data_IF_802234756836
#
_entry.id   IF_802234756836
#
_cell.length_a   1.000
_cell.length_b   1.000
_cell.length_c   1.000
_cell.angle_alpha   90.00
_cell.angle_beta   90.00
_cell.angle_gamma   90.00
#
_symmetry.space_group_name_H-M   'P 1'
#
loop_
_entity.id
_entity.type
_entity.pdbx_description
1 polymer ?
#
# COMPACT_ATOMS: atom_id res chain seq x y z
N UNK A 1 6.05 -22.17 -26.77
CA UNK A 1 5.73 -20.99 -26.66
C UNK A 1 6.43 -20.42 -28.02
N UNK A 2 5.60 -19.77 -28.81
CA UNK A 2 6.14 -18.99 -29.98
C UNK A 2 6.94 -18.07 -29.33
N UNK A 3 8.78 -18.24 -29.95
CA UNK A 3 9.29 -16.99 -29.76
C UNK A 3 8.86 -15.93 -30.27
N UNK A 4 8.95 -15.18 -29.33
CA UNK A 4 8.64 -13.82 -29.33
C UNK A 4 7.33 -13.10 -28.16
N UNK A 5 6.90 -13.53 -28.11
CA UNK A 5 6.00 -13.38 -27.35
C UNK A 5 5.88 -13.25 -26.07
N UNK A 6 5.91 -11.62 -25.24
CA UNK A 6 6.12 -11.40 -24.19
C UNK A 6 5.17 -11.72 -22.87
N UNK A 7 3.69 -12.32 -23.42
CA UNK A 7 2.84 -12.43 -22.33
C UNK A 7 2.29 -14.09 -22.74
N UNK A 8 2.37 -14.57 -21.25
CA UNK A 8 1.79 -15.52 -20.68
C UNK A 8 0.00 -15.67 -21.13
N UNK A 9 -0.19 -16.24 -22.33
CA UNK A 9 -1.42 -16.43 -22.73
C UNK A 9 -2.10 -17.84 -22.14
N UNK A 10 -3.82 -17.43 -21.88
CA UNK A 10 -4.46 -18.33 -21.69
C UNK A 10 -5.54 -18.97 -22.54
N UNK A 11 -5.77 -20.27 -22.84
CA UNK A 11 -6.99 -20.34 -23.73
C UNK A 11 -8.51 -19.75 -23.88
N UNK A 12 -8.64 -19.45 -22.12
CA UNK A 12 -9.69 -18.92 -21.71
C UNK A 12 -9.61 -17.56 -21.27
N UNK A 13 -8.76 -16.59 -21.93
CA UNK A 13 -8.92 -15.20 -21.47
C UNK A 13 -9.04 -14.66 -22.30
N UNK A 14 -10.35 -13.09 -21.79
CA UNK A 14 -10.24 -12.10 -22.71
C UNK A 14 -9.27 -11.61 -22.59
N UNK A 15 -8.73 -11.12 -24.36
CA UNK A 15 -7.14 -10.22 -24.48
C UNK A 15 -7.69 -9.33 -24.05
N UNK A 16 -6.62 -8.95 -23.43
CA UNK A 16 -6.42 -7.41 -22.73
C UNK A 16 -5.96 -6.43 -24.03
N UNK A 17 -7.07 -5.38 -23.94
CA UNK A 17 -7.07 -4.17 -25.15
C UNK A 17 -5.76 -3.33 -25.32
N UNK A 18 -4.57 -2.95 -24.07
CA UNK A 18 -3.38 -2.76 -24.11
C UNK A 18 -2.64 -3.93 -25.07
N UNK A 19 -2.62 -4.87 -24.08
CA UNK A 19 -2.06 -6.19 -25.01
C UNK A 19 -2.33 -5.91 -26.69
N UNK A 20 -3.39 -6.47 -27.21
CA UNK A 20 -3.71 -5.98 -28.19
C UNK A 20 -3.38 -5.04 -29.25
N UNK A 21 -3.35 -3.56 -28.52
CA UNK A 21 -2.87 -2.39 -28.84
C UNK A 21 -1.72 -2.53 -29.51
N UNK A 22 -0.45 -3.02 -28.26
CA UNK A 22 0.97 -2.67 -28.69
C UNK A 22 1.32 -4.51 -29.32
N UNK A 23 1.05 -5.19 -29.67
CA UNK A 23 1.39 -6.02 -30.16
C UNK A 23 0.54 -5.91 -32.05
N UNK A 24 -0.56 -5.25 -32.08
CA UNK A 24 -1.10 -5.19 -33.65
C UNK A 24 -0.12 -3.68 -33.84
N UNK A 25 0.37 -2.76 -33.26
CA UNK A 25 2.04 -1.79 -33.20
C UNK A 25 2.88 -2.46 -33.88
N UNK A 26 2.93 -3.45 -33.41
CA UNK A 26 4.67 -4.10 -33.28
C UNK A 26 4.44 -4.70 -34.97
N UNK A 27 3.46 -5.85 -35.31
CA UNK A 27 2.76 -6.42 -36.53
C UNK A 27 2.93 -5.59 -37.37
N UNK A 28 2.27 -4.50 -37.41
CA UNK A 28 2.11 -3.20 -38.51
C UNK A 28 3.55 -2.31 -38.65
N UNK A 29 4.61 -2.36 -37.86
CA UNK A 29 5.68 -1.47 -37.51
C UNK A 29 6.59 -2.12 -37.78
N UNK A 30 6.69 -3.79 -37.67
CA UNK A 30 7.78 -3.89 -37.57
C UNK A 30 8.81 -4.06 -38.55
N UNK A 31 8.86 -3.99 -39.72
CA UNK A 31 9.47 -3.33 -41.05
C UNK A 31 10.27 -2.14 -40.80
N UNK A 32 9.58 -1.38 -40.06
CA UNK A 32 10.15 -0.18 -39.59
C UNK A 32 11.41 0.12 -38.02
N UNK A 33 10.61 -0.63 -37.55
CA UNK A 33 12.09 -0.98 -36.25
C UNK A 33 13.30 -0.90 -36.75
N UNK A 34 13.79 -1.72 -37.88
CA UNK A 34 14.83 -2.05 -38.30
C UNK A 34 15.38 -0.96 -39.07
N UNK A 35 16.86 -0.66 -39.11
CA UNK A 35 17.74 0.06 -39.89
C UNK A 35 17.55 -0.09 -41.28
N UNK A 36 17.57 0.53 -41.80
CA UNK A 36 17.74 1.82 -41.94
C UNK A 36 16.26 2.86 -41.48
N UNK A 37 16.35 3.70 -40.75
CA UNK A 37 15.02 4.74 -40.13
C UNK A 37 14.96 5.90 -40.55
N UNK A 38 13.47 5.80 -41.47
CA UNK A 38 13.12 7.15 -42.32
C UNK A 38 13.45 8.20 -41.57
N UNK A 39 14.11 9.27 -42.17
CA UNK A 39 14.29 10.74 -41.86
C UNK A 39 13.09 11.24 -41.71
N UNK A 40 12.11 11.03 -42.24
CA UNK A 40 10.62 12.02 -41.96
C UNK A 40 10.26 11.88 -40.43
N UNK A 41 9.85 13.24 -40.23
CA UNK A 41 9.39 13.60 -38.82
C UNK A 41 8.08 12.51 -39.31
N UNK A 42 7.40 11.45 -38.46
CA UNK A 42 6.19 11.13 -38.26
C UNK A 42 5.41 12.04 -37.88
N UNK A 43 3.99 12.05 -38.58
CA UNK A 43 2.64 12.55 -37.72
C UNK A 43 2.41 11.99 -36.48
N UNK A 44 1.84 12.93 -35.81
CA UNK A 44 1.45 12.82 -34.32
C UNK A 44 0.76 11.12 -34.08
N UNK A 45 -0.25 10.87 -34.96
CA UNK A 45 -0.85 9.41 -34.80
C UNK A 45 0.17 8.16 -35.29
N UNK A 46 0.67 8.83 -35.97
CA UNK A 46 2.45 7.13 -36.46
C UNK A 46 3.32 7.69 -35.17
N UNK A 47 3.59 8.46 -34.50
CA UNK A 47 4.32 8.50 -33.40
C UNK A 47 3.82 8.05 -32.35
N UNK A 48 2.48 8.06 -31.85
CA UNK A 48 2.05 6.89 -31.11
C UNK A 48 2.09 5.50 -31.52
N UNK A 49 1.56 4.84 -32.53
CA UNK A 49 2.08 3.69 -32.95
C UNK A 49 2.95 3.32 -32.63
N UNK A 50 4.06 4.18 -33.07
CA UNK A 50 5.43 3.39 -33.60
C UNK A 50 6.08 3.52 -31.57
N UNK A 51 5.51 4.39 -31.03
CA UNK A 51 5.77 4.17 -29.28
C UNK A 51 5.23 2.50 -28.84
N UNK A 52 4.24 2.19 -29.34
CA UNK A 52 3.37 1.12 -28.76
C UNK A 52 4.32 -0.24 -29.90
N UNK A 53 4.22 0.32 -30.36
CA UNK A 53 5.46 -1.32 -31.78
C UNK A 53 6.57 -0.98 -30.65
N UNK A 54 7.39 -0.41 -30.37
CA UNK A 54 8.61 -0.09 -29.77
C UNK A 54 9.01 -0.68 -28.37
N UNK A 55 7.53 -0.29 -27.50
CA UNK A 55 7.47 -1.10 -26.04
C UNK A 55 7.00 -2.30 -26.46
N UNK A 56 6.25 -3.04 -27.09
CA UNK A 56 6.53 -4.21 -27.45
C UNK A 56 8.02 -5.13 -27.85
N UNK A 57 8.16 -4.65 -28.86
CA UNK A 57 9.70 -4.70 -29.53
C UNK A 57 10.67 -5.21 -28.15
N UNK A 58 10.40 -4.05 -27.30
CA UNK A 58 11.82 -4.11 -26.13
C UNK A 58 11.33 -5.12 -25.39
N UNK A 59 9.98 -5.51 -24.72
CA UNK A 59 9.65 -6.86 -23.82
C UNK A 59 10.08 -7.97 -24.81
N UNK A 60 10.02 -8.25 -26.20
CA UNK A 60 10.76 -9.29 -26.19
C UNK A 60 11.34 -9.66 -26.44
N UNK A 61 12.66 -9.02 -27.21
CA UNK A 61 13.45 -9.13 -27.89
C UNK A 61 14.73 -8.04 -27.17
N UNK A 62 15.69 -8.49 -26.20
CA UNK A 62 16.83 -7.67 -25.79
C UNK A 62 17.77 -7.61 -26.29
N UNK A 63 18.43 -8.37 -27.83
CA UNK A 63 18.87 -7.85 -28.92
C UNK A 63 19.42 -6.98 -29.45
N UNK A 64 18.00 -5.83 -29.32
CA UNK A 64 17.36 -4.95 -30.51
C UNK A 64 17.15 -3.91 -29.62
N UNK A 65 17.28 -4.20 -28.10
CA UNK A 65 16.70 -2.99 -27.05
C UNK A 65 17.60 -1.51 -27.31
N UNK A 66 18.89 -1.64 -27.69
CA UNK A 66 20.02 -0.63 -27.98
C UNK A 66 19.39 0.63 -29.07
N UNK A 67 18.81 -0.36 -30.03
CA UNK A 67 18.87 0.28 -31.40
C UNK A 67 16.89 1.05 -31.10
N UNK A 68 15.90 0.03 -30.51
CA UNK A 68 14.67 0.76 -29.93
C UNK A 68 14.62 1.25 -29.53
N UNK A 69 15.75 1.75 -28.35
CA UNK A 69 15.62 2.92 -27.31
C UNK A 69 16.34 4.56 -28.15
N UNK A 70 17.41 3.86 -29.23
CA UNK A 70 17.50 4.94 -29.73
C UNK A 70 16.78 5.68 -30.71
N UNK A 71 16.14 4.59 -31.34
CA UNK A 71 15.01 5.05 -31.92
C UNK A 71 13.71 6.09 -31.03
N UNK A 72 13.51 5.33 -30.36
CA UNK A 72 12.35 6.23 -29.21
C UNK A 72 12.44 8.15 -28.91
N UNK A 73 14.33 7.88 -28.29
CA UNK A 73 14.82 9.15 -28.11
C UNK A 73 15.07 10.07 -29.54
N UNK A 74 15.06 9.43 -30.72
CA UNK A 74 15.06 10.58 -31.87
C UNK A 74 13.69 10.76 -31.87
N UNK A 75 12.69 10.11 -31.52
CA UNK A 75 11.21 10.68 -32.13
C UNK A 75 10.28 11.00 -31.54
N UNK A 76 10.90 11.10 -29.82
CA UNK A 76 10.31 11.86 -28.40
C UNK A 76 10.09 12.83 -28.56
N UNK A 77 9.10 13.96 -28.69
CA UNK A 77 8.46 15.15 -28.49
C UNK A 77 7.69 16.00 -27.20
N UNK A 78 7.38 14.46 -26.39
CA UNK A 78 6.50 15.15 -25.29
C UNK A 78 6.96 14.63 -23.85
N UNK A 79 8.24 14.56 -24.09
CA UNK A 79 8.98 14.25 -22.86
C UNK A 79 8.87 12.72 -22.31
N UNK A 80 8.79 11.95 -23.24
CA UNK A 80 8.36 10.49 -22.88
C UNK A 80 7.13 10.60 -22.23
N UNK A 81 6.09 11.14 -21.97
CA UNK A 81 4.58 11.26 -21.24
C UNK A 81 4.20 10.03 -21.99
N UNK A 82 3.56 9.61 -23.32
CA UNK A 82 2.71 8.80 -23.51
C UNK A 82 3.58 7.07 -23.55
N UNK A 83 5.04 7.08 -23.43
CA UNK A 83 5.74 6.31 -23.40
C UNK A 83 5.71 5.63 -22.23
N UNK A 84 5.86 6.69 -21.41
CA UNK A 84 5.77 6.10 -19.84
C UNK A 84 4.48 5.66 -19.28
N UNK A 85 3.52 6.16 -20.02
CA UNK A 85 2.18 5.70 -19.55
C UNK A 85 1.67 4.39 -20.24
N UNK A 86 2.44 4.03 -21.62
CA UNK A 86 2.65 2.60 -22.03
C UNK A 86 2.93 1.98 -21.17
N UNK A 87 4.26 1.84 -20.38
CA UNK A 87 4.93 0.84 -19.14
C UNK A 87 3.70 1.45 -18.06
N UNK A 88 3.39 2.01 -17.37
CA UNK A 88 2.44 1.99 -16.39
C UNK A 88 1.02 1.05 -16.37
N UNK A 89 0.77 1.43 -17.84
CA UNK A 89 -0.54 0.41 -18.30
C UNK A 89 -0.16 -1.08 -18.16
N UNK A 90 1.16 -0.87 -18.86
CA UNK A 90 2.08 -2.79 -18.96
C UNK A 90 2.13 -3.02 -17.75
N UNK A 91 2.70 -2.19 -16.41
CA UNK A 91 2.61 -2.60 -15.10
C UNK A 91 1.17 -2.74 -14.45
N UNK A 92 0.48 -1.92 -14.86
CA UNK A 92 -0.80 -1.95 -14.18
C UNK A 92 -1.89 -3.16 -14.45
N UNK A 93 -1.80 -3.50 -15.79
CA UNK A 93 -2.85 -4.37 -16.74
C UNK A 93 -1.98 -5.45 -17.13
N UNK A 94 -0.56 -5.89 -17.19
CA UNK A 94 -0.37 -6.61 -18.14
C UNK A 94 0.81 -7.66 -17.07
N UNK A 95 1.66 -7.24 -15.70
CA UNK A 95 2.90 -7.39 -15.12
C UNK A 95 2.85 -8.95 -14.69
N UNK A 96 1.53 -9.17 -14.46
CA UNK A 96 1.12 -10.81 -14.13
C UNK A 96 1.20 -11.84 -14.73
N UNK A 97 1.20 -11.74 -16.46
CA UNK A 97 1.33 -11.94 -17.57
C UNK A 97 2.75 -12.19 -18.35
N UNK A 98 3.42 -11.17 -18.23
CA UNK A 98 4.69 -10.90 -18.43
C UNK A 98 5.68 -11.96 -18.05
N UNK A 99 6.02 -12.71 -19.32
CA UNK A 99 7.38 -13.76 -19.26
C UNK A 99 8.66 -12.81 -18.62
N UNK A 100 9.11 -13.73 -17.61
CA UNK A 100 10.52 -13.17 -17.24
C UNK A 100 11.62 -12.36 -17.61
N UNK A 101 11.79 -12.84 -18.91
CA UNK A 101 13.22 -11.76 -19.40
C UNK A 101 11.93 -10.42 -19.62
N UNK A 102 10.35 -10.58 -20.02
CA UNK A 102 9.80 -9.22 -20.33
C UNK A 102 9.88 -8.60 -18.88
N UNK A 103 9.58 -8.81 -17.63
CA UNK A 103 9.95 -8.26 -16.52
C UNK A 103 11.27 -7.58 -16.31
N UNK A 104 12.26 -8.39 -16.56
CA UNK A 104 13.76 -8.10 -16.84
C UNK A 104 13.85 -6.64 -17.32
N UNK A 105 13.59 -6.56 -18.73
CA UNK A 105 12.94 -5.57 -20.15
C UNK A 105 12.65 -3.98 -19.17
N UNK A 106 11.46 -4.63 -18.75
CA UNK A 106 10.55 -3.46 -17.91
C UNK A 106 11.30 -2.61 -16.82
N UNK A 107 12.23 -3.26 -16.32
CA UNK A 107 13.03 -2.51 -15.22
C UNK A 107 14.21 -2.43 -15.62
N UNK A 108 14.66 -2.36 -16.86
CA UNK A 108 15.39 -2.14 -17.65
C UNK A 108 15.17 -0.37 -18.29
N UNK A 109 13.98 -0.53 -19.00
CA UNK A 109 13.00 0.21 -19.49
C UNK A 109 12.75 1.38 -18.54
N UNK A 110 12.88 1.39 -17.25
CA UNK A 110 12.34 2.16 -16.13
C UNK A 110 13.90 2.91 -15.35
N UNK A 111 14.71 2.08 -15.97
CA UNK A 111 16.31 2.49 -16.00
C UNK A 111 16.63 3.56 -16.99
N UNK A 112 16.53 3.58 -17.97
CA UNK A 112 16.89 4.34 -19.49
C UNK A 112 15.60 5.66 -18.74
N UNK A 113 14.54 5.27 -18.80
CA UNK A 113 13.23 6.51 -18.15
C UNK A 113 13.53 7.13 -16.94
N UNK A 114 14.06 6.96 -16.47
CA UNK A 114 15.45 7.67 -15.02
C UNK A 114 15.53 8.37 -15.73
N UNK A 115 16.66 7.81 -16.12
CA UNK A 115 17.88 8.54 -17.08
C UNK A 115 17.77 9.79 -17.69
N UNK A 116 16.40 9.97 -18.51
CA UNK A 116 16.27 10.81 -19.40
C UNK A 116 14.79 12.14 -18.46
N UNK A 117 15.26 11.82 -17.08
CA UNK A 117 13.54 12.19 -16.59
C UNK A 117 12.52 12.14 -17.01
N UNK A 118 12.15 11.44 -17.32
CA UNK A 118 10.53 11.38 -17.97
C UNK A 118 9.49 11.81 -17.51
N UNK A 119 8.42 12.50 -18.41
CA UNK A 119 7.10 12.51 -17.78
C UNK A 119 6.31 11.66 -17.04
N UNK A 120 5.71 11.21 -16.23
CA UNK A 120 5.25 10.53 -15.42
C UNK A 120 5.75 9.04 -14.88
N UNK A 121 7.29 9.41 -14.59
CA UNK A 121 8.24 8.77 -13.68
C UNK A 121 7.95 8.30 -12.37
N UNK A 122 7.43 8.80 -11.40
CA UNK A 122 6.60 8.71 -10.21
C UNK A 122 5.40 7.59 -10.21
N UNK A 123 4.78 7.59 -11.33
CA UNK A 123 3.39 6.65 -11.47
C UNK A 123 4.18 5.27 -12.41
N UNK A 124 5.08 5.38 -12.66
CA UNK A 124 5.56 4.22 -13.15
C UNK A 124 6.57 3.43 -11.55
N UNK A 125 7.02 3.92 -11.20
CA UNK A 125 7.98 3.74 -10.20
C UNK A 125 6.74 3.20 -8.55
N UNK A 126 5.96 4.13 -8.26
CA UNK A 126 4.72 3.47 -7.27
C UNK A 126 4.20 2.18 -7.79
N UNK A 127 3.93 2.15 -9.56
CA UNK A 127 2.93 1.23 -9.87
C UNK A 127 3.76 -0.46 -9.77
N UNK A 128 5.28 0.20 -9.88
CA UNK A 128 6.30 -0.80 -9.87
C UNK A 128 6.43 -1.57 -8.07
N UNK A 129 6.27 -0.49 -7.62
CA UNK A 129 7.02 -0.73 -5.98
C UNK A 129 5.49 -1.62 -5.41
N UNK A 130 3.83 -0.95 -5.97
CA UNK A 130 2.72 -1.98 -5.83
C UNK A 130 3.12 -3.45 -6.34
N UNK A 131 3.75 -3.85 -6.61
CA UNK A 131 3.68 -5.41 -7.23
C UNK A 131 4.52 -6.13 -6.32
N UNK A 132 5.41 -5.68 -5.50
CA UNK A 132 5.88 -6.19 -4.56
C UNK A 132 4.86 -6.74 -3.17
N UNK A 133 4.47 -7.90 -3.29
CA UNK A 133 3.54 -8.97 -2.53
C UNK A 133 4.16 -8.61 -1.06
N UNK A 134 3.68 -8.35 -0.13
CA UNK A 134 3.72 -8.27 1.47
C UNK A 134 3.66 -9.65 1.66
N UNK A 135 4.67 -10.63 2.70
CA UNK A 135 4.52 -11.87 3.00
C UNK A 135 4.82 -12.88 2.01
N UNK A 136 5.30 -12.42 0.44
CA UNK A 136 5.37 -13.54 -0.17
C UNK A 136 7.06 -13.47 -0.54
N UNK A 137 7.69 -14.49 -0.26
CA UNK A 137 9.45 -14.80 -0.43
C UNK A 137 9.15 -15.58 -1.59
N UNK A 138 8.36 -15.88 -2.61
CA UNK A 138 8.98 -16.45 -4.11
C UNK A 138 9.79 -15.64 -4.67
N UNK A 139 10.43 -16.82 -5.45
CA UNK A 139 11.85 -16.21 -5.83
C UNK A 139 11.79 -14.62 -6.59
N UNK A 140 10.25 -14.81 -7.45
CA UNK A 140 10.09 -13.35 -8.69
C UNK A 140 9.38 -12.08 -7.68
N UNK A 141 9.25 -12.12 -6.53
CA UNK A 141 8.51 -11.11 -5.12
C UNK A 141 10.07 -10.76 -4.70
N UNK A 142 10.81 -11.47 -4.28
CA UNK A 142 12.41 -11.48 -3.44
C UNK A 142 13.24 -10.73 -4.89
N UNK A 143 13.13 -11.44 -6.12
CA UNK A 143 13.59 -10.76 -7.16
C UNK A 143 13.45 -9.25 -7.37
N UNK A 144 12.21 -8.81 -7.33
CA UNK A 144 11.57 -7.69 -7.77
C UNK A 144 11.78 -6.58 -7.00
N UNK A 145 11.31 -7.12 -5.52
CA UNK A 145 11.56 -6.50 -4.09
C UNK A 145 13.83 -6.08 -4.68
N UNK A 146 14.67 -6.82 -4.61
CA UNK A 146 15.50 -6.43 -4.94
C UNK A 146 16.25 -5.59 -5.82
N UNK A 147 15.43 -6.22 -7.20
CA UNK A 147 15.83 -4.94 -8.19
C UNK A 147 15.44 -3.75 -8.42
N UNK A 148 13.99 -3.35 -6.99
CA UNK A 148 13.70 -1.73 -6.94
C UNK A 148 14.81 -1.27 -6.02
N UNK A 149 15.13 -2.22 -4.83
CA UNK A 149 15.96 -1.17 -3.86
C UNK A 149 17.24 -0.85 -4.30
N UNK A 150 17.61 -1.66 -5.10
CA UNK A 150 18.89 -1.41 -6.32
C UNK A 150 19.08 0.16 -7.46
N UNK A 151 17.77 -0.36 -7.73
CA UNK A 151 17.48 1.16 -8.68
C UNK A 151 17.13 2.41 -7.91
N UNK A 152 16.69 1.91 -6.89
CA UNK A 152 16.43 3.37 -5.85
C UNK A 152 17.70 3.46 -5.53
N UNK A 153 18.18 3.06 -5.12
CA UNK A 153 20.36 3.13 -4.73
C UNK A 153 20.97 3.53 -5.25
N UNK A 154 20.84 3.05 -6.37
CA UNK A 154 21.92 3.50 -7.94
C UNK A 154 21.69 4.46 -8.40
N UNK A 155 20.37 4.96 -8.82
CA UNK A 155 19.59 6.31 -9.13
C UNK A 155 19.39 7.03 -8.21
N UNK A 156 19.59 7.32 -6.90
CA UNK A 156 19.39 8.21 -6.00
C UNK A 156 19.69 9.64 -5.95
N UNK A 157 20.37 9.87 -6.94
CA UNK A 157 20.97 11.25 -7.10
C UNK A 157 19.74 12.15 -8.06
N UNK A 158 19.21 11.24 -8.80
CA UNK A 158 19.16 11.16 -10.40
C UNK A 158 17.18 11.56 -9.53
N UNK A 159 16.63 10.84 -8.77
CA UNK A 159 15.42 10.67 -7.91
C UNK A 159 14.89 11.43 -6.83
N UNK A 160 16.20 11.92 -6.16
CA UNK A 160 16.24 13.39 -5.49
C UNK A 160 16.01 14.37 -6.13
N UNK A 161 16.45 14.55 -7.26
CA UNK A 161 16.75 15.94 -7.94
C UNK A 161 15.09 16.02 -8.94
N UNK A 162 14.73 15.17 -10.01
CA UNK A 162 13.52 14.68 -10.39
C UNK A 162 11.79 14.63 -9.75
N UNK A 163 12.63 13.53 -9.24
CA UNK A 163 11.23 13.02 -8.27
C UNK A 163 11.04 12.57 -6.77
N UNK A 164 11.56 13.62 -5.97
CA UNK A 164 11.79 13.43 -4.38
C UNK A 164 10.26 12.35 -3.78
N UNK A 165 9.77 13.11 -4.10
CA UNK A 165 7.95 12.04 -3.12
C UNK A 165 7.96 10.81 -3.90
N UNK A 166 9.10 10.28 -4.90
CA UNK A 166 8.49 8.95 -4.72
C UNK A 166 9.76 8.03 -4.07
N UNK A 167 10.73 8.63 -3.28
CA UNK A 167 11.92 8.18 -2.75
C UNK A 167 11.20 8.21 -1.16
N UNK A 168 9.81 8.72 -1.01
CA UNK A 168 9.18 8.80 0.20
C UNK A 168 8.03 7.43 0.32
N UNK A 169 7.34 7.22 -1.24
CA UNK A 169 6.79 5.59 -1.30
C UNK A 169 7.65 4.50 -1.18
N UNK A 170 8.99 4.60 -1.42
CA UNK A 170 9.61 3.63 -2.21
C UNK A 170 10.78 3.34 -0.01
N UNK A 171 10.66 4.12 0.37
CA UNK A 171 10.68 4.11 2.05
C UNK A 171 9.56 3.76 2.96
N UNK A 172 8.16 4.20 2.42
CA UNK A 172 7.23 3.56 3.40
C UNK A 172 6.93 1.96 3.13
N UNK A 173 7.40 1.59 1.32
CA UNK A 173 6.98 0.36 0.99
C UNK A 173 8.40 -0.48 1.87
N UNK A 174 9.74 0.09 1.83
CA UNK A 174 10.79 -0.75 2.17
C UNK A 174 10.58 -1.10 3.42
N UNK A 175 10.43 -0.08 4.48
CA UNK A 175 10.19 -0.32 5.64
C UNK A 175 9.17 -1.22 6.25
N UNK A 176 7.86 -1.55 5.68
CA UNK A 176 7.21 -2.37 5.86
C UNK A 176 7.41 -3.37 5.31
N UNK A 177 8.12 -3.76 4.39
CA UNK A 177 8.53 -5.35 3.67
C UNK A 177 9.62 -5.64 4.77
N UNK A 178 10.36 -4.82 5.37
CA UNK A 178 11.35 -5.17 5.96
C UNK A 178 11.57 -5.87 7.35
N UNK A 179 10.28 -5.44 7.94
CA UNK A 179 9.64 -5.63 9.10
C UNK A 179 8.90 -7.18 8.71
N UNK A 180 8.57 -7.30 7.52
CA UNK A 180 8.22 -8.69 7.19
C UNK A 180 9.64 -9.96 7.32
N UNK A 181 10.54 -9.08 6.37
CA UNK A 181 11.97 -10.33 6.13
C UNK A 181 12.68 -10.37 7.36
N UNK A 182 12.59 -9.42 8.37
CA UNK A 182 13.31 -9.61 9.77
C UNK A 182 12.25 -10.62 10.48
N UNK A 183 11.34 -10.79 10.28
CA UNK A 183 10.43 -12.47 11.73
C UNK A 183 10.91 -13.45 11.11
N UNK A 184 11.30 -13.34 9.55
CA UNK A 184 11.40 -14.99 8.96
C UNK A 184 13.12 -14.97 8.84
N UNK A 185 13.45 -16.21 9.85
CA UNK A 185 15.01 -16.85 10.13
C UNK A 185 15.32 -17.80 8.96
N UNK A 186 16.61 -17.33 8.50
CA UNK A 186 17.15 -19.09 7.64
C UNK A 186 17.22 -19.02 6.08
N UNK A 187 16.75 -18.05 5.68
CA UNK A 187 16.41 -18.10 4.29
C UNK A 187 17.58 -17.15 3.12
N UNK A 188 18.34 -17.56 2.75
CA UNK A 188 19.62 -17.02 2.81
C UNK A 188 19.74 -15.47 2.00
N UNK A 189 18.77 -15.93 1.18
CA UNK A 189 18.08 -14.64 -0.31
C UNK A 189 17.49 -13.45 0.52
N UNK A 190 17.00 -13.78 1.35
CA UNK A 190 16.31 -12.67 2.37
C UNK A 190 17.80 -11.81 3.41
N UNK A 191 18.54 -12.49 3.65
CA UNK A 191 19.85 -11.85 4.05
C UNK A 191 20.61 -10.62 3.03
N UNK A 192 20.37 -10.73 2.10
CA UNK A 192 21.31 -10.06 1.03
C UNK A 192 20.47 -9.08 0.65
N UNK A 193 18.76 -9.30 0.55
CA UNK A 193 17.78 -8.23 0.98
C UNK A 193 17.48 -6.98 1.79
N UNK A 194 17.60 -7.94 3.12
CA UNK A 194 17.77 -6.95 4.02
C UNK A 194 18.43 -6.21 4.29
N UNK A 195 19.57 -6.43 3.99
CA UNK A 195 21.20 -5.38 3.84
C UNK A 195 20.75 -4.34 3.20
N UNK A 196 20.18 -4.26 1.92
CA UNK A 196 19.78 -3.26 1.04
C UNK A 196 18.32 -2.82 1.46
N UNK A 197 17.83 -3.13 1.99
CA UNK A 197 16.42 -2.55 2.80
C UNK A 197 16.77 -1.76 3.72
N UNK A 198 17.41 -1.80 4.38
CA UNK A 198 17.93 -1.60 5.59
C UNK A 198 19.29 -0.25 5.06
N UNK A 199 20.15 -0.19 4.10
CA UNK A 199 20.67 0.37 3.34
C UNK A 199 20.12 1.55 2.59
N UNK A 200 19.16 1.75 2.33
CA UNK A 200 18.19 2.18 1.67
C UNK A 200 17.56 3.50 2.61
N UNK A 201 16.48 2.57 3.41
CA UNK A 201 16.17 3.47 4.16
C UNK A 201 16.69 4.08 5.44
N UNK A 202 18.13 3.71 5.75
CA UNK A 202 18.92 4.45 7.24
C UNK A 202 19.57 5.68 6.22
N UNK A 203 19.86 5.61 4.72
CA UNK A 203 20.17 6.48 3.90
C UNK A 203 19.23 7.92 3.59
N UNK A 204 18.10 7.51 3.52
CA UNK A 204 16.56 7.96 3.38
C UNK A 204 17.03 8.89 4.94
N UNK A 205 16.56 8.32 6.15
CA UNK A 205 16.83 9.21 7.34
C UNK A 205 17.77 9.81 7.54
N UNK A 206 19.18 9.53 7.20
CA UNK A 206 20.43 10.23 7.44
C UNK A 206 20.79 11.33 6.66
N UNK A 207 20.23 10.90 5.54
CA UNK A 207 20.48 12.64 4.07
C UNK A 207 19.23 13.31 3.99
N UNK A 208 18.00 12.64 4.04
CA UNK A 208 16.39 13.20 3.67
C UNK A 208 15.91 13.19 4.78
N UNK A 209 15.86 13.68 6.28
CA UNK A 209 14.62 13.36 7.04
C UNK A 209 13.67 14.21 6.77
N UNK A 210 14.12 15.13 6.42
CA UNK A 210 12.68 16.27 6.31
C UNK A 210 11.90 15.41 5.19
N UNK A 211 12.46 15.01 4.16
CA UNK A 211 11.61 13.92 3.15
C UNK A 211 11.14 13.06 3.81
N UNK A 212 11.54 12.49 4.42
CA UNK A 212 11.13 11.02 5.39
C UNK A 212 9.57 11.62 6.28
N UNK A 213 10.49 12.40 6.83
CA UNK A 213 8.90 13.03 7.87
C UNK A 213 7.55 13.18 7.39
N UNK A 214 7.87 13.41 6.01
CA UNK A 214 6.34 13.78 4.90
C UNK A 214 5.83 12.70 4.98
N UNK A 215 6.02 11.22 5.19
CA UNK A 215 5.32 10.11 5.33
C UNK A 215 4.07 10.11 6.58
N UNK A 216 4.39 11.15 7.79
CA UNK A 216 3.33 11.70 8.72
C UNK A 216 3.19 10.29 9.95
N UNK A 217 2.26 10.14 10.47
CA UNK A 217 2.19 9.38 11.94
C UNK A 217 2.62 8.41 11.28
N UNK A 218 1.77 7.48 10.08
CA UNK A 218 2.36 5.91 9.96
C UNK A 218 3.68 5.56 9.94
N UNK A 219 4.77 6.72 9.62
CA UNK A 219 6.25 6.51 10.00
C UNK A 219 6.49 6.20 10.98
N UNK A 220 6.09 6.31 12.27
CA UNK A 220 6.44 5.96 13.58
C UNK A 220 5.92 4.40 14.08
N UNK A 221 4.60 4.09 13.59
CA UNK A 221 4.15 2.87 13.22
C UNK A 221 5.39 1.36 12.66
N UNK A 222 5.85 2.39 11.58
CA UNK A 222 6.57 1.72 10.73
C UNK A 222 7.90 1.28 10.88
N UNK A 223 8.46 2.51 12.13
CA UNK A 223 9.61 2.45 12.36
C UNK A 223 9.96 1.13 13.61
N UNK A 224 8.57 1.85 14.29
CA UNK A 224 8.16 1.19 15.73
C UNK A 224 8.74 -0.13 15.35
N UNK A 225 8.22 -0.86 14.48
CA UNK A 225 8.32 -2.35 14.05
C UNK A 225 9.58 -2.96 13.88
N UNK A 226 10.86 -1.68 13.74
CA UNK A 226 12.18 -2.12 13.19
C UNK A 226 13.33 -1.68 14.37
N UNK A 227 12.66 -0.98 15.37
CA UNK A 227 13.91 -0.91 16.85
C UNK A 227 14.33 -1.50 16.74
N UNK A 228 14.16 -2.95 16.82
CA UNK A 228 15.20 -4.64 17.33
C UNK A 228 16.33 -4.01 16.56
N UNK A 229 16.12 -3.82 15.85
CA UNK A 229 17.19 -3.28 14.53
C UNK A 229 18.17 -2.20 14.96
N UNK A 230 19.59 -2.33 15.13
CA UNK A 230 20.91 -1.51 15.75
C UNK A 230 20.32 -0.16 15.10
N UNK A 231 20.74 0.08 13.79
CA UNK A 231 20.51 1.39 12.88
C UNK A 231 18.87 1.89 12.85
N UNK A 232 18.31 1.26 13.16
CA UNK A 232 16.33 1.98 13.62
C UNK A 232 16.61 2.38 14.97
N UNK A 233 17.08 1.35 15.56
CA UNK A 233 17.46 1.96 17.34
C UNK A 233 18.17 3.30 17.48
N UNK A 234 18.53 3.59 16.62
CA UNK A 234 19.84 4.82 16.66
C UNK A 234 18.63 6.15 16.41
N UNK A 235 17.64 5.91 15.05
CA UNK A 235 16.96 6.63 14.12
C UNK A 235 16.31 7.21 15.16
N UNK A 236 15.48 5.97 16.09
CA UNK A 236 14.28 6.39 17.20
C UNK A 236 14.70 6.96 18.04
N UNK A 237 15.85 7.20 18.37
CA UNK A 237 16.38 7.31 19.73
C UNK A 237 16.70 9.16 19.09
N UNK A 238 17.06 9.49 18.29
CA UNK A 238 17.40 10.80 17.50
C UNK A 238 15.80 11.50 17.49
N UNK A 239 14.91 10.68 16.63
CA UNK A 239 13.53 10.55 16.47
C UNK A 239 12.85 11.57 17.93
N UNK A 240 13.06 10.83 18.84
CA UNK A 240 12.74 10.89 20.43
C UNK A 240 12.99 11.81 20.75
N UNK A 241 14.21 12.70 20.63
CA UNK A 241 15.03 13.67 21.37
C UNK A 241 14.63 15.12 20.65
N UNK A 242 14.02 14.46 19.34
CA UNK A 242 13.65 15.78 18.04
C UNK A 242 11.91 16.34 17.95
N UNK A 243 10.88 15.11 19.59
CA UNK A 243 9.81 15.26 19.87
C UNK A 243 9.04 14.84 18.80
N UNK A 244 8.58 13.49 18.87
CA UNK A 244 8.03 13.03 18.15
C UNK A 244 6.37 13.05 18.24
N UNK A 245 5.78 13.68 19.06
CA UNK A 245 4.76 14.36 19.12
C UNK A 245 4.21 14.92 18.01
N UNK A 246 5.36 15.93 17.23
CA UNK A 246 4.83 16.91 16.53
C UNK A 246 4.45 15.57 15.00
N UNK A 247 5.01 14.70 14.91
CA UNK A 247 4.78 13.72 13.84
C UNK A 247 3.67 12.88 13.94
N UNK A 248 3.24 12.44 15.20
CA UNK A 248 1.81 11.93 15.94
C UNK A 248 0.69 12.84 15.03
N UNK A 249 0.98 14.17 14.91
CA UNK A 249 -0.09 15.23 14.59
C UNK A 249 -0.53 15.36 13.00
N UNK A 250 0.69 14.92 12.00
CA UNK A 250 0.86 14.77 10.29
C UNK A 250 0.15 13.76 10.42
N UNK A 251 -1.07 13.87 9.74
CA UNK A 251 -1.73 13.08 8.66
C UNK A 251 -0.85 12.42 7.57
N UNK A 252 -0.70 10.66 7.37
CA UNK A 252 -0.46 10.16 6.75
C UNK A 252 -1.57 10.16 5.47
N UNK A 253 -0.88 10.92 4.10
CA UNK A 253 -1.32 10.72 3.06
C UNK A 253 -1.77 9.38 2.60
N UNK A 254 -2.91 9.05 2.26
CA UNK A 254 -3.70 8.13 1.36
C UNK A 254 -3.10 7.21 0.19
N UNK A 255 -2.49 7.68 -0.54
CA UNK A 255 -1.30 7.05 -1.22
C UNK A 255 -0.38 5.81 -0.76
N UNK A 256 -0.20 6.13 0.83
CA UNK A 256 1.10 5.30 0.89
C UNK A 256 0.47 4.26 1.35
N UNK A 257 -0.61 3.62 1.98
CA UNK A 257 -1.50 2.15 2.13
C UNK A 257 -1.88 2.03 0.89
N UNK A 258 -1.80 2.57 -0.34
CA UNK A 258 -2.01 1.75 -1.75
C UNK A 258 -0.74 1.53 -2.57
N UNK A 259 0.14 1.51 -1.35
CA UNK A 259 1.58 0.84 -1.67
C UNK A 259 1.68 -0.63 -1.68
N UNK A 260 1.18 -0.64 0.00
CA UNK A 260 0.95 -2.21 0.13
C UNK A 260 0.05 -2.78 -0.39
N UNK A 261 -1.09 -2.76 -1.35
CA UNK A 261 -2.04 -3.55 -1.89
C UNK A 261 -1.73 -3.12 -3.55
N UNK A 262 -1.43 -4.77 -3.92
CA UNK A 262 -1.40 -4.86 -5.09
C UNK A 262 -2.67 -4.68 -5.86
N UNK A 263 -2.62 -4.49 -7.55
CA UNK A 263 -3.74 -4.06 -7.87
C UNK A 263 -4.64 -4.97 -8.24
N UNK A 264 -4.14 -6.48 -8.02
CA UNK A 264 -5.46 -7.45 -7.94
C UNK A 264 -6.00 -7.39 -6.77
N UNK A 265 -5.29 -7.13 -5.54
CA UNK A 265 -5.78 -6.94 -4.24
C UNK A 265 -6.97 -6.08 -4.22
N UNK A 266 -6.79 -4.74 -4.41
CA UNK A 266 -7.41 -3.53 -4.55
C UNK A 266 -8.61 -4.01 -5.00
N UNK A 267 -8.50 -4.40 -6.47
CA UNK A 267 -9.97 -4.64 -7.35
C UNK A 267 -10.87 -5.11 -6.81
N UNK A 268 -10.29 -6.55 -6.11
CA UNK A 268 -11.36 -7.23 -5.22
C UNK A 268 -11.67 -6.54 -4.17
N UNK A 269 -10.79 -5.86 -3.07
CA UNK A 269 -11.39 -5.46 -2.02
C UNK A 269 -12.81 -4.77 -2.49
N UNK A 270 -12.29 -3.69 -3.57
CA UNK A 270 -12.97 -2.63 -3.60
C UNK A 270 -14.50 -3.20 -4.30
N UNK A 271 -14.12 -4.10 -4.81
CA UNK A 271 -15.37 -5.15 -5.47
C UNK A 271 -16.34 -5.33 -4.03
N UNK A 272 -15.86 -6.21 -3.22
CA UNK A 272 -16.44 -6.24 -1.90
C UNK A 272 -16.87 -5.72 -1.44
N UNK A 273 -16.25 -4.65 -1.20
CA UNK A 273 -17.43 -3.32 -0.74
C UNK A 273 -17.64 -2.29 -1.23
N UNK A 274 -17.98 -2.44 -2.77
CA UNK A 274 -18.86 -1.58 -3.68
C UNK A 274 -20.12 -2.03 -4.39
N UNK A 275 -19.74 -3.77 -4.66
CA UNK A 275 -20.80 -4.48 -5.54
C UNK A 275 -21.41 -5.91 -4.32
N UNK A 276 -20.92 -6.57 -3.54
CA UNK A 276 -21.31 -7.54 -3.09
C UNK A 276 -22.02 -7.40 -1.77
N UNK A 277 -23.37 -8.34 -1.95
CA UNK A 277 -24.64 -7.73 -0.41
C UNK A 277 -23.91 -8.86 0.62
N UNK A 278 -24.08 -8.09 1.78
CA UNK A 278 -23.94 -8.93 3.02
C UNK A 278 -24.57 -10.22 2.92
N UNK A 279 -24.43 -10.89 3.80
CA UNK A 279 -25.37 -12.61 3.69
C UNK A 279 -24.60 -13.26 1.98
N UNK A 280 -24.17 -12.41 1.16
CA UNK A 280 -23.41 -13.33 -0.32
C UNK A 280 -21.95 -13.20 -0.65
N UNK A 281 -21.29 -12.60 0.10
CA UNK A 281 -19.69 -12.42 0.53
C UNK A 281 -19.02 -13.97 1.23
N UNK A 282 -19.59 -15.11 1.34
CA UNK A 282 -18.96 -15.90 1.75
C UNK A 282 -17.73 -16.81 0.76
N UNK A 283 -18.36 -16.70 -0.74
CA UNK A 283 -18.10 -17.38 -1.92
C UNK A 283 -16.38 -16.26 -2.32
N UNK A 284 -17.09 -14.71 -2.52
CA UNK A 284 -15.36 -14.25 -2.55
C UNK A 284 -14.56 -13.85 -1.64
N UNK A 285 -14.95 -14.23 -0.39
CA UNK A 285 -14.05 -13.99 0.93
C UNK A 285 -12.81 -15.31 0.27
N UNK A 286 -13.43 -16.87 0.43
CA UNK A 286 -12.81 -17.69 -0.03
C UNK A 286 -12.28 -17.56 -0.55
N UNK A 287 -12.54 -17.04 -2.48
CA UNK A 287 -11.21 -16.78 -3.35
C UNK A 287 -10.66 -15.62 -3.00
N UNK A 288 -10.58 -14.83 -2.18
CA UNK A 288 -9.69 -13.58 -1.49
C UNK A 288 -8.63 -14.23 -1.06
N UNK A 289 -9.20 -15.48 0.21
CA UNK A 289 -8.14 -16.12 1.00
C UNK A 289 -7.85 -16.76 0.08
N UNK A 290 -7.94 -18.02 -0.65
CA UNK A 290 -7.22 -18.59 -1.48
C UNK A 290 -6.12 -17.98 -2.22
N UNK A 291 -6.54 -16.49 -3.03
CA UNK A 291 -5.21 -15.83 -3.43
C UNK A 291 -4.16 -15.52 -3.05
N UNK A 292 -4.65 -14.62 -1.40
CA UNK A 292 -3.49 -14.09 -1.08
C UNK A 292 -2.95 -13.90 0.44
N UNK A 293 -3.96 -14.87 0.98
CA UNK A 293 -3.95 -15.34 2.33
C UNK A 293 -3.65 -16.51 2.97
N UNK A 294 -3.13 -17.15 1.83
CA UNK A 294 -2.81 -19.03 2.11
C UNK A 294 -1.16 -18.57 2.79
N UNK A 295 -1.67 -19.35 3.92
CA UNK A 295 0.23 -19.56 4.43
C UNK A 295 0.35 -18.19 5.26
N UNK A 296 1.07 -19.14 6.79
CA UNK A 296 1.09 -18.12 7.97
C UNK A 296 2.01 -17.09 7.68
N UNK A 297 2.92 -16.54 6.71
CA UNK A 297 3.87 -15.46 6.53
C UNK A 297 2.61 -14.60 5.57
N UNK A 298 1.79 -14.88 5.09
CA UNK A 298 0.94 -13.92 4.64
C UNK A 298 -0.08 -13.27 5.19
N UNK A 299 -0.21 -13.58 6.19
CA UNK A 299 -1.20 -12.98 7.68
C UNK A 299 -0.66 -11.55 7.59
N UNK A 300 0.38 -11.41 7.72
CA UNK A 300 0.70 -9.74 7.71
C UNK A 300 0.17 -8.97 6.81
N UNK A 301 0.32 -9.43 5.92
CA UNK A 301 -0.57 -8.45 4.78
C UNK A 301 -2.20 -7.89 5.77
N UNK A 302 -2.61 -8.65 6.23
CA UNK A 302 -3.65 -7.95 6.99
C UNK A 302 -3.51 -6.68 7.91
N UNK A 303 -2.24 -6.17 8.45
CA UNK A 303 -1.65 -5.46 8.81
C UNK A 303 -2.39 -3.86 7.56
N UNK A 304 -1.91 -4.36 6.48
CA UNK A 304 -2.17 -2.89 5.23
C UNK A 304 -3.34 -3.40 4.62
N UNK A 305 -4.02 -3.95 4.72
CA UNK A 305 -5.12 -4.17 4.13
C UNK A 305 -6.40 -3.10 5.16
N UNK A 306 -5.86 -3.38 6.78
CA UNK A 306 -6.81 -3.12 7.11
C UNK A 306 -6.61 -1.60 7.51
N UNK A 307 -5.16 -0.84 7.16
CA UNK A 307 -5.08 0.71 7.20
C UNK A 307 -5.51 1.16 5.84
N UNK A 308 -5.46 0.29 4.51
CA UNK A 308 -6.20 0.34 3.44
C UNK A 308 -7.47 0.62 3.17
N UNK A 309 -8.62 -0.45 3.89
CA UNK A 309 -9.72 -0.07 4.20
C UNK A 309 -10.30 0.87 5.15
N UNK A 310 -9.65 1.35 6.28
CA UNK A 310 -10.23 2.36 7.07
C UNK A 310 -9.66 3.80 6.32
N UNK A 311 -8.58 3.68 5.54
CA UNK A 311 -7.91 5.02 5.06
C UNK A 311 -7.98 5.51 3.70
N UNK A 312 -8.33 4.50 2.80
CA UNK A 312 -8.64 4.41 1.22
C UNK A 312 -10.12 4.66 0.68
N UNK A 313 -10.58 3.58 1.40
CA UNK A 313 -11.94 2.96 1.28
C UNK A 313 -13.03 3.69 1.78
N UNK A 314 -13.66 4.72 1.51
CA UNK A 314 -14.84 5.31 1.88
C UNK A 314 -15.89 5.61 1.33
N UNK A 315 -16.79 4.59 1.49
CA UNK A 315 -18.28 4.15 0.75
C UNK A 315 -18.53 5.39 0.70
N UNK A 316 -19.85 6.03 -0.70
CA UNK A 316 -20.51 6.79 -0.62
C UNK A 316 -21.80 6.52 -0.01
N UNK A 317 -22.50 7.85 0.33
CA UNK A 317 -23.65 7.52 0.87
C UNK A 317 -24.83 6.74 0.83
N UNK A 318 -24.85 6.47 -1.10
CA UNK A 318 -25.97 5.82 -1.26
C UNK A 318 -25.34 3.86 -0.96
N UNK A 319 -24.00 3.52 -1.04
CA UNK A 319 -23.60 2.06 -0.18
C UNK A 319 -23.64 2.13 0.81
N UNK A 320 -23.04 2.79 1.71
CA UNK A 320 -23.58 2.80 3.19
C UNK A 320 -25.50 2.57 3.72
N UNK A 321 -25.66 3.41 3.20
CA UNK A 321 -27.53 3.32 3.22
C UNK A 321 -27.96 1.72 2.62
N UNK A 322 -26.81 1.19 1.60
CA UNK A 322 -27.43 -0.57 1.31
C UNK A 322 -27.17 -1.63 1.83
N UNK A 323 -27.49 -2.53 0.64
CA UNK A 323 -26.81 -4.37 1.42
C UNK A 323 -25.90 -4.39 1.15
N UNK A 324 -24.84 -3.95 0.53
CA UNK A 324 -23.62 -4.45 0.30
C UNK A 324 -23.18 -4.10 1.64
N UNK A 325 -21.87 -5.30 1.43
CA UNK A 325 -21.37 -5.38 3.01
C UNK A 325 -20.33 -4.25 3.36
N UNK A 326 -20.48 -3.99 4.47
CA UNK A 326 -20.31 -2.98 5.29
C UNK A 326 -18.44 -3.36 5.82
N UNK A 327 -17.72 -1.83 5.89
CA UNK A 327 -16.23 -2.42 5.92
C UNK A 327 -16.16 -2.71 7.49
N UNK A 328 -16.75 -2.73 8.46
CA UNK A 328 -16.69 -3.25 9.67
C UNK A 328 -16.85 -4.86 9.75
N UNK A 329 -17.91 -5.38 8.81
CA UNK A 329 -17.66 -6.78 8.62
C UNK A 329 -17.08 -7.45 8.33
N UNK A 330 -15.82 -6.28 6.98
CA UNK A 330 -14.73 -7.50 6.43
C UNK A 330 -13.33 -7.34 7.70
N UNK A 331 -13.52 -6.15 8.18
CA UNK A 331 -12.52 -6.09 9.11
C UNK A 331 -12.94 -7.16 10.16
N UNK A 332 -13.81 -7.93 10.92
CA UNK A 332 -14.18 -8.38 11.64
C UNK A 332 -14.03 -9.98 11.45
N UNK A 333 -13.89 -9.97 9.45
CA UNK A 333 -13.86 -11.41 9.45
C UNK A 333 -11.93 -11.60 9.00
N UNK A 334 -11.27 -10.36 9.00
CA UNK A 334 -10.15 -10.41 9.08
C UNK A 334 -9.08 -10.86 10.71
N UNK A 335 -10.30 -10.33 11.67
CA UNK A 335 -9.43 -10.53 13.04
C UNK A 335 -10.16 -11.92 13.09
N UNK A 336 -10.87 -12.80 13.02
CA UNK A 336 -11.52 -14.18 13.10
C UNK A 336 -10.22 -14.58 12.38
N UNK A 337 -9.61 -14.68 11.19
CA UNK A 337 -8.12 -14.94 10.36
C UNK A 337 -7.35 -15.22 11.30
N UNK A 338 -6.89 -13.98 11.59
CA UNK A 338 -5.46 -14.06 13.23
C UNK A 338 -5.59 -14.15 13.92
N UNK A 339 -6.57 -14.16 14.59
CA UNK A 339 -7.12 -14.72 16.09
C UNK A 339 -5.90 -15.91 16.67
N UNK A 340 -5.65 -16.56 15.74
CA UNK A 340 -4.40 -18.06 16.27
C UNK A 340 -3.29 -16.87 16.48
N UNK A 341 -3.09 -16.04 15.83
CA UNK A 341 -1.50 -15.45 15.61
C UNK A 341 -1.40 -14.30 16.43
N UNK A 342 -1.36 -14.41 17.38
CA UNK A 342 -1.84 -13.28 18.39
C UNK A 342 -0.57 -11.78 18.23
N UNK A 343 0.44 -12.26 17.80
CA UNK A 343 1.66 -11.08 17.46
C UNK A 343 0.68 -10.17 15.97
N UNK A 344 0.23 -11.08 15.05
CA UNK A 344 -0.64 -10.37 14.23
C UNK A 344 -1.83 -9.59 14.57
N UNK A 345 -2.70 -10.48 15.24
CA UNK A 345 -3.63 -9.45 15.63
C UNK A 345 -3.54 -8.50 16.43
N UNK A 346 -2.49 -8.37 17.05
CA UNK A 346 -2.14 -7.40 17.85
C UNK A 346 -2.01 -6.19 17.13
N UNK A 347 -1.12 -6.11 15.85
CA UNK A 347 -0.71 -5.33 14.48
C UNK A 347 -2.01 -4.73 14.08
N UNK A 348 -2.78 -6.10 13.47
CA UNK A 348 -3.70 -5.53 13.10
C UNK A 348 -4.98 -4.63 14.01
N UNK A 349 -5.22 -4.78 15.25
CA UNK A 349 -5.74 -3.87 16.17
C UNK A 349 -4.99 -2.88 16.08
N UNK A 350 -3.57 -2.93 16.14
CA UNK A 350 -3.10 -1.31 16.33
C UNK A 350 -2.99 -0.65 15.02
N UNK A 351 -3.57 -1.42 13.48
CA UNK A 351 -3.64 -0.98 11.93
C UNK A 351 -5.01 -0.30 12.01
N UNK A 352 -5.92 -0.73 12.65
CA UNK A 352 -7.63 -0.62 13.12
C UNK A 352 -8.05 0.97 14.22
N UNK A 353 -6.68 0.70 14.89
CA UNK A 353 -6.70 2.19 15.76
C UNK A 353 -5.69 3.00 15.73
N UNK A 354 -5.09 3.21 14.66
CA UNK A 354 -3.85 3.94 14.95
C UNK A 354 -4.31 5.65 14.56
N UNK A 355 -5.71 5.63 13.96
CA UNK A 355 -5.90 6.77 13.82
C UNK A 355 -6.92 7.34 14.83
N UNK A 356 -7.44 6.63 15.54
CA UNK A 356 -7.64 6.82 16.98
C UNK A 356 -7.08 7.28 17.72
N UNK A 357 -5.93 7.22 17.66
CA UNK A 357 -4.59 7.81 18.54
C UNK A 357 -4.54 8.93 18.89
N UNK A 358 -4.44 9.84 17.38
CA UNK A 358 -3.97 11.24 17.47
C UNK A 358 -5.47 11.82 16.23
N UNK A 359 -6.50 11.53 16.51
CA UNK A 359 -7.74 12.22 15.87
C UNK A 359 -7.75 13.65 16.41
N UNK A 360 -8.00 14.27 15.25
CA UNK A 360 -8.23 15.52 15.25
C UNK A 360 -9.23 15.62 14.26
N UNK A 361 -10.95 16.08 14.51
CA UNK A 361 -11.97 16.24 13.77
C UNK A 361 -11.97 17.09 12.72
N UNK A 362 -10.59 18.47 12.62
CA UNK A 362 -10.07 19.48 11.44
C UNK A 362 -9.22 18.97 10.22
N UNK A 363 -8.70 17.58 10.50
CA UNK A 363 -7.59 17.54 9.47
C UNK A 363 -8.52 15.33 9.07
N UNK A 364 -8.85 14.87 10.19
CA UNK A 364 -8.91 13.76 9.62
C UNK A 364 -10.53 13.47 9.49
N UNK A 365 -10.24 12.49 8.80
CA UNK A 365 -11.98 11.74 8.42
C UNK A 365 -12.60 11.12 9.57
N UNK A 366 -14.10 11.28 9.98
CA UNK A 366 -14.89 10.25 10.47
C UNK A 366 -14.79 8.77 10.16
N UNK A 367 -14.61 8.71 8.86
CA UNK A 367 -14.55 7.29 8.24
C UNK A 367 -13.08 6.15 8.34
N UNK A 368 -12.38 7.32 8.55
CA UNK A 368 -10.73 6.73 9.48
C UNK A 368 -11.18 5.70 10.30
N UNK A 369 -11.93 6.24 11.26
CA UNK A 369 -12.26 5.24 12.78
C UNK A 369 -13.84 4.88 13.23
N UNK A 370 -14.41 5.30 12.25
CA UNK A 370 -15.67 4.98 11.78
C UNK A 370 -15.82 3.09 11.97
N UNK A 371 -15.32 2.40 10.80
CA UNK A 371 -14.68 0.64 11.03
C UNK A 371 -14.92 0.44 12.06
N UNK A 372 -14.08 0.77 13.11
CA UNK A 372 -13.55 0.09 14.08
C UNK A 372 -15.07 0.11 15.21
N UNK A 373 -15.45 1.50 15.31
CA UNK A 373 -16.92 1.61 16.28
C UNK A 373 -17.70 1.11 15.77
N UNK A 374 -18.18 0.56 14.71
CA UNK A 374 -19.45 0.01 14.29
C UNK A 374 -18.98 -1.31 14.30
N UNK A 375 -17.67 -1.80 13.85
CA UNK A 375 -17.10 -3.49 14.45
C UNK A 375 -17.48 -3.57 15.88
N UNK A 376 -17.12 -2.59 17.10
CA UNK A 376 -17.19 -3.25 18.25
C UNK A 376 -18.88 -3.49 18.23
N UNK A 377 -19.73 -2.07 17.98
CA UNK A 377 -21.09 -1.86 18.48
C UNK A 377 -21.93 -3.34 17.59
N UNK A 378 -21.74 -3.67 16.59
CA UNK A 378 -22.49 -4.83 15.76
C UNK A 378 -22.11 -6.04 16.26
N UNK A 379 -20.79 -6.51 16.73
CA UNK A 379 -20.58 -7.52 17.38
C UNK A 379 -21.20 -7.83 18.76
N UNK A 380 -21.66 -7.21 19.79
CA UNK A 380 -21.98 -7.00 20.94
C UNK A 380 -23.48 -7.96 20.98
N UNK A 381 -24.51 -8.09 20.13
CA UNK A 381 -25.40 -9.04 20.02
C UNK A 381 -24.73 -10.82 20.19
N UNK A 382 -24.03 -11.13 19.01
CA UNK A 382 -23.25 -12.63 18.59
C UNK A 382 -22.31 -12.44 19.00
N UNK A 383 -21.53 -11.84 19.37
CA UNK A 383 -20.05 -12.04 19.32
C UNK A 383 -19.12 -10.84 20.45
N UNK A 384 -20.02 -10.67 21.19
CA UNK A 384 -19.25 -9.67 22.67
C UNK A 384 -17.89 -9.73 22.72
N UNK A 385 -17.11 -11.31 23.00
CA UNK A 385 -16.03 -10.94 22.68
C UNK A 385 -15.20 -10.18 22.09
N UNK A 386 -15.53 -10.07 20.91
CA UNK A 386 -15.09 -9.30 19.71
C UNK A 386 -14.61 -7.97 20.54
N UNK A 387 -16.00 -7.31 20.76
CA UNK A 387 -16.02 -5.76 21.49
C UNK A 387 -15.36 -5.89 22.83
N UNK A 388 -15.46 -6.97 23.24
CA UNK A 388 -14.33 -6.67 24.90
C UNK A 388 -12.81 -6.63 24.61
N UNK A 389 -12.60 -7.59 23.46
CA UNK A 389 -11.21 -7.62 22.97
C UNK A 389 -10.53 -6.49 22.00
N UNK A 390 -11.52 -5.96 21.99
CA UNK A 390 -11.35 -4.49 21.27
C UNK A 390 -11.50 -3.50 21.70
N UNK A 391 -12.33 -3.10 22.80
CA UNK A 391 -12.42 -1.55 23.50
C UNK A 391 -10.92 -2.34 24.64
N UNK A 392 -10.75 -3.27 25.06
CA UNK A 392 -9.61 -3.43 25.94
C UNK A 392 -8.19 -3.58 25.48
N UNK A 393 -8.15 -3.48 23.97
CA UNK A 393 -6.91 -3.08 23.67
C UNK A 393 -6.91 -1.63 23.05
N UNK A 394 -7.61 -0.95 22.65
CA UNK A 394 -8.34 0.11 22.73
C UNK A 394 -7.70 0.94 23.93
N UNK A 395 -7.83 1.17 25.15
CA UNK A 395 -7.51 1.23 26.35
C UNK A 395 -6.67 1.14 26.87
N UNK A 396 -5.83 -0.01 26.91
CA UNK A 396 -4.52 -0.46 26.86
C UNK A 396 -3.33 0.82 26.20
N UNK A 397 -4.07 0.94 24.96
CA UNK A 397 -2.95 1.84 24.16
C UNK A 397 -3.00 3.23 24.61
N UNK A 398 -4.35 3.39 25.07
CA UNK A 398 -4.08 5.22 25.42
C UNK A 398 -3.13 4.63 26.91
N UNK A 399 -3.29 4.13 27.47
CA UNK A 399 -1.88 4.12 28.96
C UNK A 399 -0.61 3.61 28.74
N UNK A 400 -0.15 2.91 27.77
CA UNK A 400 1.15 2.08 27.40
C UNK A 400 1.31 2.03 25.64
N UNK A 401 1.08 3.06 25.25
CA UNK A 401 1.55 3.11 23.67
C UNK A 401 2.70 3.90 23.42
N UNK A 402 2.28 5.00 23.80
CA UNK A 402 3.51 6.29 24.51
C UNK A 402 3.15 6.58 25.43
N UNK A 403 3.56 6.75 26.66
CA UNK A 403 3.48 7.17 27.90
C UNK A 403 4.04 8.60 27.84
N UNK A 404 4.94 9.34 27.09
CA UNK A 404 5.45 10.53 27.03
C UNK A 404 4.37 11.61 26.17
N UNK A 405 3.65 11.01 25.33
CA UNK A 405 2.34 11.05 24.92
C UNK A 405 0.79 10.98 25.21
N UNK A 406 1.17 10.34 26.30
CA UNK A 406 -0.47 9.53 26.92
C UNK A 406 -1.99 10.87 27.07
N UNK A 407 -1.54 12.10 27.59
CA UNK A 407 -2.56 13.15 27.62
C UNK A 407 -3.12 13.65 25.78
N UNK A 408 -2.28 13.60 24.88
CA UNK A 408 -2.86 13.73 22.99
C UNK A 408 -2.98 12.17 22.70
N UNK A 409 -2.94 11.31 23.34
CA UNK A 409 -3.78 9.96 22.90
C UNK A 409 -4.91 10.02 23.74
N UNK A 410 -5.50 9.99 24.71
CA UNK A 410 -6.71 9.86 25.33
C UNK A 410 -7.01 11.22 24.65
N UNK A 411 -6.76 12.60 23.97
CA UNK A 411 -7.96 13.82 23.23
C UNK A 411 -7.95 12.85 22.57
N UNK A 412 -7.13 11.73 21.83
CA UNK A 412 -7.54 11.90 20.43
C UNK A 412 -8.55 10.42 20.31
N UNK A 413 -8.29 9.35 21.24
CA UNK A 413 -9.41 8.95 21.28
C UNK A 413 -10.69 9.20 21.78
N UNK A 414 -10.66 10.27 22.72
CA UNK A 414 -12.26 10.99 23.24
C UNK A 414 -12.80 11.59 22.22
N UNK A 415 -12.07 12.43 21.16
CA UNK A 415 -12.26 12.97 20.45
C UNK A 415 -12.54 12.11 19.29
N UNK A 416 -12.19 11.02 19.19
CA UNK A 416 -12.84 10.29 17.81
C UNK A 416 -14.13 9.68 18.34
N UNK A 417 -14.35 9.47 19.71
CA UNK A 417 -15.81 9.37 20.40
C UNK A 417 -16.91 9.92 20.16
N UNK A 418 -16.11 11.04 20.90
CA UNK A 418 -17.09 12.02 20.56
C UNK A 418 -17.87 12.71 18.66
N UNK A 419 -16.63 11.98 17.87
CA UNK A 419 -17.22 12.38 16.60
C UNK A 419 -17.87 11.37 16.03
N UNK A 420 -17.85 10.10 16.18
CA UNK A 420 -18.63 9.53 16.06
C UNK A 420 -20.06 9.21 16.28
N UNK A 421 -20.08 9.43 17.48
CA UNK A 421 -21.43 10.49 18.26
C UNK A 421 -22.34 11.54 17.64
N UNK A 422 -21.02 12.63 17.33
CA UNK A 422 -22.11 13.86 16.94
C UNK A 422 -22.32 13.56 15.55
N UNK A 423 -21.67 12.91 14.49
CA UNK A 423 -22.00 12.17 13.25
C UNK A 423 -23.13 11.74 12.72
N UNK A 424 -23.26 10.45 13.67
CA UNK A 424 -24.61 9.45 13.55
C UNK A 424 -23.83 8.13 12.90
N UNK A 425 -22.93 8.04 13.16
CA UNK A 425 -22.39 6.88 12.98
C UNK A 425 -22.41 6.11 14.01
N UNK A 426 -22.73 5.90 15.55
CA UNK A 426 -23.60 5.26 16.38
C UNK A 426 -24.28 6.37 16.99
N UNK A 427 -25.63 5.52 17.52
CA UNK A 427 -26.84 7.00 18.00
C UNK A 427 -26.57 7.20 19.27
N UNK A 428 -25.71 6.61 20.46
CA UNK A 428 -25.16 6.92 21.32
C UNK A 428 -24.16 6.11 22.44
N UNK A 429 -23.20 7.14 22.48
CA UNK A 429 -22.06 6.64 23.57
C UNK A 429 -23.13 5.11 24.44
N UNK A 430 -23.87 5.56 24.90
CA UNK A 430 -24.68 5.16 26.11
C UNK A 430 -25.06 3.47 25.91
N UNK A 431 -24.84 3.22 24.03
CA UNK A 431 -24.74 2.06 23.60
C UNK A 431 -23.59 1.06 24.55
N UNK A 432 -22.25 1.74 24.35
CA UNK A 432 -21.70 1.10 24.99
C UNK A 432 -21.44 0.88 26.42
N UNK A 433 -21.96 2.50 27.21
CA UNK A 433 -21.49 2.60 28.68
C UNK A 433 -22.83 1.92 29.57
N UNK A 434 -23.57 1.69 28.84
CA UNK A 434 -25.05 0.70 29.34
C UNK A 434 -25.00 -0.53 29.18
N UNK A 435 -24.39 -0.69 28.36
CA UNK A 435 -25.00 -2.60 27.80
C UNK A 435 -24.59 -3.47 28.69
N UNK A 436 -25.30 -4.30 29.08
CA UNK A 436 -25.13 -5.45 29.93
C UNK A 436 -23.79 -6.78 29.36
N UNK A 437 -23.81 -6.74 28.72
CA UNK A 437 -23.11 -7.18 27.64
C UNK A 437 -21.52 -6.94 27.53
N UNK A 438 -21.35 -5.91 28.05
CA UNK A 438 -20.07 -5.38 28.23
C UNK A 438 -19.64 -5.05 29.65
N UNK A 439 -18.10 -5.53 29.94
CA UNK A 439 -17.63 -6.06 31.27
C UNK A 439 -17.33 -4.58 31.78
N UNK A 440 -17.95 -4.24 33.20
CA UNK A 440 -18.44 -3.35 33.72
C UNK A 440 -16.78 -2.47 34.21
N UNK A 441 -15.80 -2.86 34.28
CA UNK A 441 -14.04 -2.08 34.37
C UNK A 441 -14.00 -1.55 33.07
N UNK A 442 -14.47 -2.38 31.99
CA UNK A 442 -14.30 -1.48 30.52
C UNK A 442 -15.43 -0.15 30.63
N UNK A 443 -16.71 -0.22 31.36
CA UNK A 443 -17.47 0.76 30.86
C UNK A 443 -16.96 1.77 31.95
N UNK A 444 -16.29 1.88 33.16
CA UNK A 444 -15.86 2.34 33.79
C UNK A 444 -14.68 3.25 33.47
N UNK A 445 -13.42 2.60 32.86
CA UNK A 445 -12.48 3.25 31.90
C UNK A 445 -13.14 3.84 31.01
N UNK A 446 -13.82 3.61 29.97
CA UNK A 446 -14.34 4.12 28.74
C UNK A 446 -14.97 5.44 29.82
N UNK A 447 -16.19 5.47 30.58
CA UNK A 447 -16.61 6.32 31.29
C UNK A 447 -16.05 7.70 31.44
N UNK A 448 -14.69 7.22 32.32
CA UNK A 448 -13.39 8.07 32.16
C UNK A 448 -12.93 8.60 31.49
N UNK A 449 -12.48 7.79 30.56
CA UNK A 449 -11.60 8.96 29.17
C UNK A 449 -12.22 9.52 28.66
N UNK A 450 -13.99 9.58 28.86
CA UNK A 450 -15.01 10.99 27.85
C UNK A 450 -14.98 11.85 28.89
N UNK A 451 -15.27 11.44 30.36
CA UNK A 451 -15.84 12.63 31.41
C UNK A 451 -14.07 13.76 31.78
N UNK A 452 -13.02 13.50 31.45
CA UNK A 452 -11.73 13.77 31.96
C UNK A 452 -11.59 15.31 30.30
N UNK A 453 -12.13 15.33 29.57
CA UNK A 453 -12.15 16.15 28.56
C UNK A 453 -13.86 17.13 28.38
N UNK A 454 -13.97 16.75 29.22
CA UNK A 454 -15.56 17.82 29.43
C UNK A 454 -14.92 19.46 30.03
N UNK A 455 -14.17 19.60 30.92
CA UNK A 455 -13.71 20.51 31.59
C UNK A 455 -12.33 21.60 30.51
N UNK A 456 -12.23 21.58 29.64
CA UNK A 456 -11.36 22.16 28.70
C UNK A 456 -11.65 22.86 27.57
N UNK A 457 -13.04 23.54 27.51
CA UNK A 457 -13.50 24.09 26.54
C UNK A 457 -13.95 25.72 27.48
#
# INVERSE_FOLDING_TARGET
MEKGNPFVASLHEVENQLELSLRQAFESLEPKLQPPFSLDIPDPQASLELSRAIVYALLCDSGSSKTHIKLLHALVTDGYAFFTSLLVGTVVELYGKLVDSAKVQLLWLTKEMIDVSSVGLEDLLVSLLRRIGSGDYGDQNVWLCFELVSLFLDKWDCLLEDAPLVLTSALYSFLRLLADHCRVSGIPKLENMKRLEIKFCVKMFREQLRLSLKIGRDLVRLLQDLVHISEFKEIWNDLVCSDVSKIYQLKTSSRYFLLRITPEMETQLRFLLGNVKLGSHKRHQIWFLKKFLLGPEKETVLIDIVRFICCVVHPTNEIIRSEIMPRWAVIGWFLDLCKQNHHVEGRVKLALFYDWLFFDERIDSIMNVEPAALLMLWSIPQYPHITHSLLEFLLHLVDAYDVACRDMIMRGVASAFREIERKGVVQSLDMFLSNPEIATDLKKKLANLLSCHQDIN
#
